data_IF_512145141428
#
_entry.id   IF_512145141428
#
_cell.length_a   1.000
_cell.length_b   1.000
_cell.length_c   1.000
_cell.angle_alpha   90.00
_cell.angle_beta   90.00
_cell.angle_gamma   90.00
#
_symmetry.space_group_name_H-M   'P 1'
#
loop_
_entity.id
_entity.type
_entity.pdbx_description
1 polymer ?
#
# COMPACT_ATOMS: atom_id res chain seq x y z
N UNK A 1 -0.80 21.34 17.81
CA UNK A 1 -2.34 20.22 16.88
C UNK A 1 -1.04 19.43 16.34
N UNK A 2 -1.01 17.98 16.96
CA UNK A 2 -0.53 16.83 16.69
C UNK A 2 -0.99 16.11 15.36
N UNK A 3 0.23 15.88 14.48
CA UNK A 3 -0.31 15.33 13.27
C UNK A 3 -0.01 13.73 13.89
N UNK A 4 -1.48 12.77 13.06
CA UNK A 4 -1.39 11.86 13.55
C UNK A 4 -1.06 10.96 12.39
N UNK A 5 -0.24 10.14 12.08
CA UNK A 5 0.48 9.78 10.97
C UNK A 5 -0.63 7.99 11.46
N UNK A 6 -1.47 7.41 10.56
CA UNK A 6 -2.10 6.08 10.32
C UNK A 6 -1.70 5.79 9.32
N UNK A 7 -0.60 4.48 9.43
CA UNK A 7 -0.34 3.34 8.19
C UNK A 7 -1.63 2.05 8.65
N UNK A 8 -2.36 1.96 8.19
CA UNK A 8 -3.50 0.97 8.37
C UNK A 8 -3.04 -0.56 7.81
N UNK A 9 -1.67 -0.85 7.60
CA UNK A 9 -1.16 -2.13 6.60
C UNK A 9 -0.97 -2.73 7.95
N UNK A 10 -0.16 -2.65 9.24
CA UNK A 10 -0.04 -3.36 10.11
C UNK A 10 -0.87 -3.81 11.05
N UNK A 11 -2.12 -3.56 10.92
CA UNK A 11 -3.38 -3.73 11.88
C UNK A 11 -4.59 -4.43 11.01
N UNK A 12 -4.56 -3.97 9.81
CA UNK A 12 -6.02 -4.30 8.74
C UNK A 12 -5.74 -5.43 8.35
N UNK A 13 -4.50 -5.48 7.38
CA UNK A 13 -4.25 -6.60 6.88
C UNK A 13 -4.45 -7.92 7.50
N UNK A 14 -3.81 -8.25 8.83
CA UNK A 14 -3.35 -9.00 9.71
C UNK A 14 -4.95 -9.67 10.12
N UNK A 15 -5.53 -8.57 10.09
CA UNK A 15 -7.00 -9.03 10.74
C UNK A 15 -7.87 -9.39 9.78
N UNK A 16 -7.89 -8.74 8.55
CA UNK A 16 -8.73 -9.37 7.46
C UNK A 16 -8.46 -10.69 7.30
N UNK A 17 -7.28 -11.45 7.26
CA UNK A 17 -6.74 -12.78 7.14
C UNK A 17 -7.14 -13.37 8.38
N UNK A 18 -7.33 -13.04 9.65
CA UNK A 18 -7.59 -13.70 11.20
C UNK A 18 -6.55 -13.87 11.63
N UNK A 19 -5.78 -13.60 11.32
CA UNK A 19 -4.07 -14.07 12.43
C UNK A 19 -2.80 -12.74 12.20
N UNK A 20 -1.78 -12.85 12.74
CA UNK A 20 -1.08 -11.64 13.62
C UNK A 20 -0.60 -11.09 12.54
N UNK A 21 -0.08 -10.13 12.53
CA UNK A 21 1.01 -9.88 11.39
C UNK A 21 1.93 -10.74 11.08
N UNK A 22 3.32 -10.95 12.17
CA UNK A 22 4.16 -12.26 12.55
C UNK A 22 3.45 -13.72 11.83
N UNK A 23 2.16 -14.29 11.89
CA UNK A 23 2.07 -15.06 10.88
C UNK A 23 2.03 -14.78 9.79
N UNK A 24 0.96 -13.72 8.91
CA UNK A 24 0.92 -13.30 7.85
C UNK A 24 1.91 -13.30 6.95
N UNK A 25 3.36 -12.60 7.57
CA UNK A 25 4.66 -12.57 6.55
C UNK A 25 5.12 -14.09 6.65
N UNK A 26 5.11 -14.91 7.78
CA UNK A 26 5.82 -16.34 7.93
C UNK A 26 5.09 -16.65 6.87
N UNK A 27 3.76 -17.09 6.39
CA UNK A 27 3.01 -17.20 5.48
C UNK A 27 3.35 -16.92 3.98
N UNK A 28 3.71 -16.20 3.75
CA UNK A 28 3.81 -15.74 2.42
C UNK A 28 5.37 -16.10 2.29
N UNK A 29 5.10 -16.48 0.37
CA UNK A 29 6.24 -17.03 0.23
C UNK A 29 7.39 -16.27 -0.18
N UNK A 30 8.54 -16.51 0.64
CA UNK A 30 9.77 -15.18 0.90
C UNK A 30 10.10 -14.08 -0.24
N UNK A 31 9.94 -14.94 -1.89
CA UNK A 31 10.64 -14.26 -2.69
C UNK A 31 9.51 -14.41 -3.82
N UNK A 32 8.55 -14.55 -3.70
CA UNK A 32 7.17 -15.07 -5.02
C UNK A 32 7.02 -13.11 -5.59
N UNK A 33 6.41 -12.42 -4.54
CA UNK A 33 6.48 -11.53 -4.97
C UNK A 33 7.61 -10.56 -5.53
N UNK A 34 8.67 -10.67 -5.31
CA UNK A 34 9.99 -10.09 -5.43
C UNK A 34 10.38 -10.47 -7.20
N UNK A 35 9.80 -11.90 -7.27
CA UNK A 35 9.71 -12.70 -8.93
C UNK A 35 8.56 -12.50 -9.40
N UNK A 36 7.42 -11.40 -9.18
CA UNK A 36 6.50 -11.37 -9.85
C UNK A 36 6.85 -10.43 -10.67
N UNK A 37 7.38 -8.88 -9.29
CA UNK A 37 7.91 -7.46 -9.81
C UNK A 37 8.76 -7.63 -10.96
N UNK A 38 9.82 -8.42 -10.89
CA UNK A 38 10.66 -8.78 -11.54
C UNK A 38 10.45 -9.41 -12.88
N UNK A 39 8.97 -9.68 -13.67
CA UNK A 39 8.47 -10.42 -14.74
C UNK A 39 9.26 -11.81 -14.29
N UNK A 40 9.30 -12.60 -13.84
CA UNK A 40 10.10 -14.30 -13.72
C UNK A 40 9.22 -14.95 -13.66
N UNK A 41 8.01 -14.23 -13.01
CA UNK A 41 6.37 -15.70 -12.95
C UNK A 41 5.31 -14.59 -13.30
N UNK A 42 4.31 -15.34 -13.74
CA UNK A 42 3.29 -14.51 -13.94
C UNK A 42 2.53 -14.35 -12.89
N UNK A 43 1.23 -13.55 -13.02
CA UNK A 43 0.21 -14.07 -11.90
C UNK A 43 -0.66 -15.08 -11.14
N UNK A 44 -0.57 -16.00 -12.49
CA UNK A 44 -1.05 -17.23 -12.17
C UNK A 44 -0.27 -18.02 -11.29
N UNK A 45 1.18 -17.84 -11.91
CA UNK A 45 2.18 -18.88 -10.83
C UNK A 45 2.09 -17.72 -9.56
N UNK A 46 2.36 -16.44 -9.45
CA UNK A 46 1.97 -15.81 -7.75
C UNK A 46 0.75 -16.30 -7.27
N UNK A 47 -0.18 -16.53 -7.98
CA UNK A 47 -1.36 -16.94 -6.62
C UNK A 47 -1.07 -18.13 -6.45
N UNK A 48 -0.19 -18.95 -6.76
CA UNK A 48 -0.12 -20.60 -6.65
C UNK A 48 1.10 -20.30 -6.00
N UNK A 49 2.12 -20.15 -5.49
CA UNK A 49 3.18 -19.78 -4.61
C UNK A 49 2.87 -18.46 -3.76
N UNK A 50 1.75 -18.01 -3.81
CA UNK A 50 2.21 -16.40 -2.39
C UNK A 50 2.28 -16.97 -1.38
N UNK A 51 1.13 -18.00 -1.01
CA UNK A 51 1.39 -18.29 0.49
C UNK A 51 1.86 -20.13 0.57
N UNK A 52 2.74 -20.22 1.33
CA UNK A 52 3.56 -21.46 1.78
C UNK A 52 2.51 -22.50 1.75
N UNK A 53 1.49 -22.03 2.31
CA UNK A 53 0.48 -23.19 2.32
C UNK A 53 -0.40 -23.77 1.51
N UNK A 54 -0.36 -23.23 0.14
CA UNK A 54 -1.01 -23.37 -1.18
C UNK A 54 -2.47 -23.06 -0.96
N UNK A 55 -2.64 -21.73 -0.32
CA UNK A 55 -4.37 -21.65 -0.17
C UNK A 55 -3.93 -20.79 -1.41
N UNK A 56 -5.76 -20.64 -1.89
CA UNK A 56 -5.87 -20.26 -2.74
C UNK A 56 -6.19 -18.34 -2.60
N UNK A 57 -5.49 -17.48 -3.18
CA UNK A 57 -5.83 -16.21 -3.43
C UNK A 57 -6.36 -15.58 -4.18
N UNK A 58 -7.64 -14.79 -4.48
CA UNK A 58 -8.13 -14.14 -4.99
C UNK A 58 -7.56 -13.26 -5.35
N UNK A 59 -7.25 -13.22 -7.12
CA UNK A 59 -6.64 -12.81 -7.65
C UNK A 59 -7.57 -11.45 -8.81
N UNK A 60 -8.43 -11.72 -8.46
CA UNK A 60 -10.07 -11.13 -9.40
C UNK A 60 -10.93 -9.71 -8.50
N UNK A 61 -9.94 -10.05 -7.07
CA UNK A 61 -10.06 -8.60 -6.35
C UNK A 61 -9.76 -7.33 -7.19
N UNK A 62 -10.50 -6.40 -6.22
CA UNK A 62 -10.45 -4.72 -6.98
C UNK A 62 -8.82 -4.20 -6.42
N UNK A 63 -8.49 -3.68 -7.68
CA UNK A 63 -7.10 -3.28 -7.52
C UNK A 63 -6.62 -1.82 -7.65
N UNK A 64 -5.80 -1.30 -8.11
CA UNK A 64 -5.57 -0.15 -8.39
C UNK A 64 -5.18 -0.32 -9.81
N UNK A 65 -5.43 0.45 -10.97
CA UNK A 65 -5.61 1.83 -10.61
C UNK A 65 -7.25 1.90 -10.79
N UNK A 66 -7.98 0.52 -10.46
CA UNK A 66 -9.62 1.11 -10.21
C UNK A 66 -10.23 2.12 -9.15
N UNK A 67 -11.03 2.88 -9.26
CA UNK A 67 -11.33 4.06 -8.54
C UNK A 67 -12.41 3.27 -7.61
N UNK A 68 -12.96 2.56 -7.69
CA UNK A 68 -13.70 1.67 -6.77
C UNK A 68 -12.94 1.03 -5.32
N UNK A 69 -11.45 0.64 -5.62
CA UNK A 69 -10.86 0.19 -5.06
C UNK A 69 -10.28 0.84 -3.85
N UNK A 70 -10.29 2.23 -3.95
CA UNK A 70 -9.53 3.76 -3.48
C UNK A 70 -10.96 4.03 -2.54
N UNK A 71 -11.84 3.80 -3.09
CA UNK A 71 -13.23 4.37 -2.33
C UNK A 71 -13.75 3.47 -1.44
N UNK A 72 -13.22 1.52 -1.46
CA UNK A 72 -13.12 0.89 -0.37
C UNK A 72 -12.31 1.09 0.85
N UNK A 73 -11.23 1.49 0.19
CA UNK A 73 -9.90 1.72 1.34
C UNK A 73 -10.57 3.29 2.04
N UNK A 74 -11.48 4.27 1.78
CA UNK A 74 -11.60 5.27 2.44
C UNK A 74 -12.72 5.33 3.10
N UNK A 75 -13.54 4.20 3.09
CA UNK A 75 -15.33 3.87 3.38
C UNK A 75 -14.73 2.97 4.52
N UNK A 76 -13.41 1.72 4.21
CA UNK A 76 -13.29 0.90 5.46
C UNK A 76 -12.56 1.77 6.51
N UNK A 77 -11.80 2.56 6.23
CA UNK A 77 -10.87 3.31 7.35
C UNK A 77 -11.11 4.37 7.98
N UNK A 78 -12.85 4.25 7.37
CA UNK A 78 -13.96 6.15 7.79
C UNK A 78 -13.32 7.64 8.01
N UNK A 79 -12.48 7.57 6.93
CA UNK A 79 -11.69 8.61 7.08
C UNK A 79 -11.82 9.47 5.45
N UNK A 80 -11.98 10.82 5.87
CA UNK A 80 -12.10 11.86 4.57
C UNK A 80 -10.89 11.46 3.92
N UNK A 81 -10.86 11.33 2.07
CA UNK A 81 -10.54 11.26 1.56
C UNK A 81 -8.96 12.07 1.23
N UNK A 82 -9.60 13.42 1.73
CA UNK A 82 -9.04 14.85 1.44
C UNK A 82 -7.94 14.71 3.16
N UNK A 83 -8.21 14.37 4.03
CA UNK A 83 -6.85 13.56 4.58
C UNK A 83 -5.77 12.41 4.45
N UNK A 84 -6.21 12.05 3.43
CA UNK A 84 -5.76 10.89 3.39
C UNK A 84 -4.24 11.53 2.15
N UNK A 85 -2.66 10.89 1.63
CA UNK A 85 -1.88 10.94 1.34
C UNK A 85 -1.64 9.39 0.63
N UNK A 86 -1.77 9.21 -0.61
CA UNK A 86 -1.60 8.06 -0.74
C UNK A 86 -0.46 8.24 -2.25
N UNK A 87 0.87 7.17 -1.82
CA UNK A 87 2.15 7.38 -2.39
C UNK A 87 1.96 6.18 -3.17
N UNK A 88 2.93 6.22 -4.47
CA UNK A 88 2.85 4.85 -5.35
C UNK A 88 4.19 5.13 -6.65
N UNK A 89 4.69 4.32 -7.00
CA UNK A 89 5.16 4.78 -8.14
C UNK A 89 4.86 4.58 -9.37
N UNK A 90 3.91 4.13 -9.40
CA UNK A 90 3.16 3.92 -10.62
C UNK A 90 2.31 5.61 -11.30
N UNK A 91 2.34 6.16 -11.66
CA UNK A 91 1.62 7.81 -12.14
C UNK A 91 -0.40 7.30 -12.15
N UNK A 92 -0.41 6.23 -12.95
CA UNK A 92 -1.34 5.92 -13.34
C UNK A 92 -2.02 5.44 -11.68
N UNK A 93 -1.58 5.04 -10.83
CA UNK A 93 -2.41 4.48 -9.26
C UNK A 93 -2.28 5.92 -9.27
N UNK A 94 -1.77 6.65 -8.94
CA UNK A 94 -1.71 8.05 -8.02
C UNK A 94 -2.87 8.95 -8.95
N UNK A 95 -2.76 9.22 -10.23
CA UNK A 95 -4.40 9.49 -10.95
C UNK A 95 -5.08 9.40 -10.63
N UNK A 96 -5.34 7.88 -10.51
CA UNK A 96 -6.60 7.06 -9.95
C UNK A 96 -7.08 7.35 -8.28
N UNK A 97 -5.76 7.84 -7.97
CA UNK A 97 -6.29 7.76 -6.27
C UNK A 97 -6.95 9.85 -6.02
N UNK A 98 -6.19 10.40 -7.21
CA UNK A 98 -6.61 11.78 -6.82
C UNK A 98 -8.00 12.12 -7.71
N UNK A 99 -8.85 11.07 -8.59
CA UNK A 99 -10.09 11.22 -8.89
C UNK A 99 -10.84 11.13 -7.94
N UNK A 100 -10.59 10.29 -6.63
CA UNK A 100 -11.69 9.69 -5.80
C UNK A 100 -11.55 10.74 -4.71
N UNK A 101 -10.45 12.14 -4.52
CA UNK A 101 -10.35 13.15 -3.65
C UNK A 101 -8.77 12.64 -2.87
N UNK A 102 -8.26 11.71 -3.11
CA UNK A 102 -7.05 11.35 -2.31
C UNK A 102 -5.81 11.68 -2.86
N UNK A 103 -4.95 12.68 -1.99
CA UNK A 103 -3.63 13.42 -2.35
C UNK A 103 -2.88 12.24 -2.92
N UNK A 104 -2.68 12.09 -4.37
CA UNK A 104 -1.79 11.59 -4.94
C UNK A 104 -0.10 11.96 -4.98
N UNK A 105 0.68 11.12 -4.76
CA UNK A 105 2.36 11.46 -4.88
C UNK A 105 3.29 10.50 -5.43
N UNK A 106 3.61 10.97 -6.66
CA UNK A 106 4.19 9.73 -7.35
C UNK A 106 5.97 9.89 -6.85
N UNK A 107 6.35 8.42 -6.44
CA UNK A 107 7.47 8.15 -5.45
C UNK A 107 8.35 8.02 -6.91
N UNK A 108 9.32 8.88 -7.08
CA UNK A 108 10.12 8.46 -7.55
C UNK A 108 12.12 8.40 -6.67
N UNK A 109 12.22 8.79 -5.98
CA UNK A 109 13.16 8.76 -4.86
C UNK A 109 12.78 9.39 -3.92
N UNK A 110 13.63 9.12 -2.64
CA UNK A 110 13.41 9.26 -1.27
C UNK A 110 13.47 10.87 -0.74
N UNK A 111 14.01 11.27 -1.82
CA UNK A 111 14.68 13.24 -1.30
C UNK A 111 13.47 13.72 -2.10
N UNK A 112 13.18 13.42 -3.05
CA UNK A 112 11.93 14.20 -3.64
C UNK A 112 10.58 14.45 -2.65
N UNK A 113 10.46 12.88 -2.27
CA UNK A 113 9.15 12.61 -1.54
C UNK A 113 9.06 13.25 -0.15
N UNK A 114 10.50 13.32 0.80
CA UNK A 114 10.36 14.36 1.51
C UNK A 114 10.06 15.68 1.30
N UNK A 115 10.81 16.43 0.04
CA UNK A 115 10.37 17.70 0.36
C UNK A 115 8.87 17.88 -0.38
N UNK A 116 8.17 17.02 -1.31
CA UNK A 116 6.48 16.37 -1.14
C UNK A 116 6.12 16.70 0.12
N UNK A 117 6.47 15.80 1.05
CA UNK A 117 5.63 15.57 2.43
C UNK A 117 5.78 16.64 3.16
N UNK A 118 7.36 17.63 3.70
CA UNK A 118 7.21 18.71 3.73
C UNK A 118 6.45 19.99 3.56
N UNK A 119 6.69 20.27 2.45
CA UNK A 119 5.46 20.83 1.75
C UNK A 119 4.17 20.94 1.62
N UNK A 120 3.67 19.55 2.47
CA UNK A 120 2.28 19.11 3.00
C UNK A 120 2.01 19.05 3.94
N UNK A 121 3.32 19.43 5.11
CA UNK A 121 3.48 19.93 6.44
C UNK A 121 3.47 18.33 7.03
N UNK A 122 4.05 17.89 6.66
CA UNK A 122 4.63 15.95 7.13
C UNK A 122 5.71 16.19 7.05
N UNK A 123 6.69 16.37 7.92
CA UNK A 123 8.27 17.17 8.47
C UNK A 123 8.70 15.35 8.83
N UNK A 124 9.45 14.67 8.32
CA UNK A 124 9.94 13.15 8.77
C UNK A 124 11.45 13.70 9.06
N UNK A 125 11.18 13.20 10.27
CA UNK A 125 12.22 13.09 11.35
C UNK A 125 12.82 11.88 10.99
N UNK A 126 14.05 12.10 11.14
CA UNK A 126 15.23 10.66 11.13
C UNK A 126 15.77 11.09 12.15
N UNK A 127 16.42 9.60 13.02
CA UNK A 127 16.89 9.35 14.11
C UNK A 127 18.58 10.57 13.67
N UNK A 128 18.68 10.64 12.56
CA UNK A 128 20.22 11.27 12.22
C UNK A 128 20.23 13.06 12.54
N UNK A 129 19.08 13.38 12.55
CA UNK A 129 18.75 14.83 12.75
C UNK A 129 18.62 15.24 14.50
N UNK A 130 19.34 14.41 15.32
CA UNK A 130 19.14 14.09 16.69
C UNK A 130 20.69 14.43 17.00
#
# INVERSE_FOLDING_TARGET
MDTIVRDPFYKDIPAFFGMSFDEFIVSKHPTAWIQFEKGLIDEVELARILFKDGRDFDLEGKRKPDAEFYMDVVRHLEVDPSYCIFIDDRQKNVEAAAEVGIKGVHFKNVDLLREELSLMGVDILTDEDQ
#
